data_IF_173917505760
#
_entry.id   IF_173917505760
#
_cell.length_a   1.000
_cell.length_b   1.000
_cell.length_c   1.000
_cell.angle_alpha   90.00
_cell.angle_beta   90.00
_cell.angle_gamma   90.00
#
_symmetry.space_group_name_H-M   'P 1'
#
loop_
_entity.id
_entity.type
_entity.pdbx_description
1 polymer ?
#
# COMPACT_ATOMS: atom_id res chain seq x y z
N UNK A 1 15.26 4.22 11.10
CA UNK A 1 13.65 4.67 11.23
C UNK A 1 13.24 3.88 12.21
N UNK A 2 12.14 4.00 13.01
CA UNK A 2 11.20 3.24 13.53
C UNK A 2 10.06 3.08 13.16
N UNK A 3 9.37 1.71 12.76
CA UNK A 3 8.07 1.26 12.74
C UNK A 3 7.26 2.27 13.26
N UNK A 4 5.82 2.49 12.49
CA UNK A 4 4.78 3.90 13.07
C UNK A 4 3.57 2.09 13.48
N UNK A 5 3.31 1.40 12.53
CA UNK A 5 2.40 0.25 13.29
C UNK A 5 3.20 -0.54 13.89
N UNK A 6 2.10 -1.35 14.44
CA UNK A 6 2.80 -2.53 15.19
C UNK A 6 2.97 -3.87 14.06
N UNK A 7 4.28 -4.22 14.26
CA UNK A 7 4.48 -5.73 14.11
C UNK A 7 3.67 -7.09 14.50
N UNK A 8 3.14 -7.66 13.30
CA UNK A 8 2.69 -8.92 14.03
C UNK A 8 3.13 -9.80 14.77
N UNK A 9 2.61 -10.74 15.75
CA UNK A 9 3.36 -11.93 16.41
C UNK A 9 3.81 -12.36 14.91
N UNK A 10 4.89 -13.43 14.88
CA UNK A 10 5.07 -14.27 14.07
C UNK A 10 5.43 -15.65 14.59
N UNK A 11 5.13 -15.48 15.57
CA UNK A 11 4.62 -17.05 16.73
C UNK A 11 3.72 -18.11 15.94
N UNK A 12 3.07 -17.23 14.64
CA UNK A 12 2.18 -18.18 14.32
C UNK A 12 2.10 -17.67 12.68
N UNK A 13 1.73 -18.83 11.76
CA UNK A 13 1.31 -17.73 10.38
C UNK A 13 0.38 -16.55 10.67
N UNK A 14 0.99 -15.38 9.61
CA UNK A 14 0.52 -14.64 9.14
C UNK A 14 0.21 -14.14 8.07
N UNK A 15 -1.28 -13.67 7.94
CA UNK A 15 -1.52 -13.16 6.60
C UNK A 15 -1.62 -11.80 6.19
N UNK A 16 -1.45 -11.24 5.41
CA UNK A 16 -0.86 -10.26 4.64
C UNK A 16 -1.95 -10.12 3.39
N UNK A 17 -2.72 -8.41 3.45
CA UNK A 17 -3.43 -8.64 2.28
C UNK A 17 -2.55 -7.85 1.32
N UNK A 18 -2.76 -8.51 -0.11
CA UNK A 18 -2.41 -7.28 -1.00
C UNK A 18 -3.51 -6.67 -1.68
N UNK A 19 -3.02 -5.28 -1.88
CA UNK A 19 -3.92 -4.21 -2.28
C UNK A 19 -3.00 -3.63 -3.43
N UNK A 20 -2.90 -3.98 -4.85
CA UNK A 20 -2.65 -3.66 -5.93
C UNK A 20 -3.55 -2.11 -6.37
N UNK A 21 -2.74 -1.01 -6.83
CA UNK A 21 -3.10 0.03 -7.35
C UNK A 21 -2.92 -0.02 -8.31
N UNK A 22 -4.47 0.29 -9.33
CA UNK A 22 -4.54 0.24 -11.08
C UNK A 22 -4.29 1.51 -11.28
N UNK A 23 -3.88 1.77 -12.40
CA UNK A 23 -4.06 2.54 -13.30
C UNK A 23 -5.35 2.86 -13.34
N UNK A 24 -6.20 3.37 -12.47
CA UNK A 24 -7.68 3.51 -13.19
C UNK A 24 -8.01 4.73 -14.40
N UNK A 25 -8.75 4.32 -15.28
CA UNK A 25 -9.28 5.64 -16.19
C UNK A 25 -10.25 6.61 -15.74
N UNK A 26 -9.55 7.30 -14.98
CA UNK A 26 -10.53 8.27 -13.83
C UNK A 26 -9.96 9.75 -14.24
N UNK A 27 -9.22 10.36 -15.00
CA UNK A 27 -8.68 11.17 -15.30
C UNK A 27 -9.77 12.51 -14.96
N UNK A 28 -11.21 12.56 -15.30
CA UNK A 28 -12.00 13.54 -14.90
C UNK A 28 -13.34 13.57 -13.87
N UNK A 29 -12.49 12.90 -12.77
CA UNK A 29 -12.78 13.35 -11.89
C UNK A 29 -13.34 12.37 -10.52
N UNK A 30 -12.65 11.28 -10.83
CA UNK A 30 -13.05 9.96 -10.31
C UNK A 30 -11.96 9.56 -8.98
N UNK A 31 -10.74 10.93 -8.07
CA UNK A 31 -10.02 10.72 -7.77
C UNK A 31 -10.18 9.95 -6.44
N UNK A 32 -11.76 10.79 -5.30
CA UNK A 32 -12.01 10.68 -4.18
C UNK A 32 -12.96 9.45 -4.23
N UNK A 33 -13.71 9.12 -5.42
CA UNK A 33 -14.35 7.64 -5.81
C UNK A 33 -12.94 6.26 -5.30
N UNK A 34 -11.93 6.62 -6.33
CA UNK A 34 -10.91 5.63 -5.81
C UNK A 34 -9.96 5.63 -4.55
N UNK A 35 -9.69 6.72 -3.91
CA UNK A 35 -9.43 6.74 -2.52
C UNK A 35 -10.23 5.88 -1.80
N UNK A 36 -11.66 6.25 -1.87
CA UNK A 36 -12.40 5.79 -0.89
C UNK A 36 -12.70 3.60 -1.44
N UNK A 37 -12.56 3.40 -2.59
CA UNK A 37 -12.47 1.86 -2.78
C UNK A 37 -11.53 1.56 -2.47
N UNK A 38 -10.44 2.15 -2.34
CA UNK A 38 -9.08 1.44 -1.64
C UNK A 38 -9.15 1.07 -0.43
N UNK A 39 -9.89 2.49 0.37
CA UNK A 39 -9.90 2.49 1.66
C UNK A 39 -11.06 0.80 2.39
N UNK A 40 -12.34 1.12 1.40
CA UNK A 40 -13.09 0.47 1.76
C UNK A 40 -12.53 -1.42 1.37
N UNK A 41 -11.39 -1.35 0.16
CA UNK A 41 -10.51 -2.92 0.23
C UNK A 41 -9.75 -3.20 1.52
N UNK A 42 -8.84 -2.00 2.27
CA UNK A 42 -7.94 -1.72 2.98
C UNK A 42 -9.38 -2.91 4.48
N UNK A 43 -9.96 -1.87 4.66
CA UNK A 43 -11.01 -2.44 6.12
C UNK A 43 -11.31 -3.72 5.51
N UNK A 44 -11.95 -4.42 4.75
CA UNK A 44 -12.40 -5.52 4.44
C UNK A 44 -11.25 -6.79 4.47
N UNK A 45 -9.88 -6.04 4.16
CA UNK A 45 -8.73 -7.03 4.38
C UNK A 45 -8.05 -7.21 5.42
N UNK A 46 -9.22 -5.99 6.22
CA UNK A 46 -8.45 -6.41 7.68
C UNK A 46 -9.53 -7.07 8.54
N UNK A 47 -10.54 -6.72 8.25
CA UNK A 47 -12.00 -7.50 8.78
C UNK A 47 -12.06 -9.28 8.59
N UNK A 48 -11.27 -9.34 7.63
CA UNK A 48 -11.28 -10.69 6.85
C UNK A 48 -9.92 -11.46 7.62
N UNK A 49 -8.72 -10.66 8.70
CA UNK A 49 -7.90 -10.90 9.15
C UNK A 49 -6.60 -10.85 8.69
N UNK A 50 -6.32 -9.76 8.05
CA UNK A 50 -4.93 -9.49 7.52
C UNK A 50 -4.25 -8.53 8.70
N UNK A 51 -3.07 -9.31 9.54
CA UNK A 51 -2.45 -8.40 10.00
C UNK A 51 -1.42 -7.70 9.49
N UNK A 52 -1.26 -7.27 7.72
CA UNK A 52 -0.01 -6.55 7.39
C UNK A 52 -1.14 -6.94 5.86
N UNK A 53 -1.13 -5.00 5.62
CA UNK A 53 -1.35 -4.71 4.36
C UNK A 53 0.10 -4.35 3.34
N UNK A 54 -0.61 -4.72 1.96
CA UNK A 54 0.94 -4.71 0.89
C UNK A 54 0.36 -4.07 -0.14
N UNK A 55 0.95 -2.54 -0.01
CA UNK A 55 0.53 -1.85 -0.89
C UNK A 55 1.83 -1.87 -2.04
N UNK A 56 0.95 -2.51 -3.64
CA UNK A 56 1.84 -2.12 -4.88
C UNK A 56 1.37 -1.24 -5.80
N UNK A 57 1.79 -0.29 -6.18
CA UNK A 57 1.90 0.69 -7.54
C UNK A 57 1.86 -0.13 -8.74
N UNK A 58 3.03 -0.54 -8.78
CA UNK A 58 3.28 -1.47 -9.79
C UNK A 58 2.47 -2.39 -10.39
N UNK A 59 2.65 -2.93 -11.70
CA UNK A 59 2.10 -4.12 -11.87
C UNK A 59 3.44 -5.06 -12.30
N UNK A 60 3.66 -6.15 -11.64
CA UNK A 60 4.66 -7.70 -11.76
C UNK A 60 4.49 -8.83 -12.91
N UNK A 61 2.92 -8.00 -13.24
CA UNK A 61 2.44 -9.43 -14.75
C UNK A 61 3.18 -9.25 -15.86
N UNK A 62 3.39 -10.55 -16.70
CA UNK A 62 4.26 -10.43 -17.43
C UNK A 62 3.84 -9.45 -18.99
N UNK A 63 4.03 -8.50 -19.58
CA UNK A 63 4.05 -7.67 -20.26
C UNK A 63 3.75 -6.52 -19.81
N UNK A 64 3.63 -6.01 -18.26
CA UNK A 64 3.31 -4.76 -17.77
C UNK A 64 4.22 -3.69 -18.39
N UNK A 65 3.47 -2.56 -18.51
CA UNK A 65 4.07 -1.11 -18.82
C UNK A 65 5.27 -0.88 -17.38
N UNK A 66 6.48 -0.71 -17.32
CA UNK A 66 6.83 0.10 -16.72
C UNK A 66 6.63 0.70 -16.26
N UNK A 67 6.50 1.71 -14.84
CA UNK A 67 5.95 2.96 -14.29
C UNK A 67 7.30 3.25 -13.94
N UNK A 68 7.32 4.89 -14.19
CA UNK A 68 7.80 5.29 -13.57
C UNK A 68 7.98 5.66 -11.58
N UNK A 69 8.88 5.91 -11.06
CA UNK A 69 9.12 5.83 -9.67
C UNK A 69 8.28 6.96 -9.31
N UNK A 70 8.02 8.13 -10.13
CA UNK A 70 7.34 9.23 -9.85
C UNK A 70 5.70 9.05 -9.56
N UNK A 71 5.26 8.14 -10.79
CA UNK A 71 3.95 8.25 -10.80
C UNK A 71 3.78 7.26 -9.91
N UNK A 72 4.67 5.50 -9.58
CA UNK A 72 4.17 4.76 -8.25
C UNK A 72 3.80 5.69 -7.37
N UNK A 73 4.87 6.46 -6.87
CA UNK A 73 4.93 7.29 -5.95
C UNK A 73 3.28 8.19 -5.89
N UNK A 74 2.73 8.65 -6.79
CA UNK A 74 1.90 9.61 -6.84
C UNK A 74 0.82 9.02 -6.34
N UNK A 75 0.34 7.42 -6.80
CA UNK A 75 -0.62 6.18 -6.85
C UNK A 75 -0.52 5.81 -5.40
N UNK A 76 0.45 5.42 -4.72
CA UNK A 76 0.46 5.21 -3.77
C UNK A 76 0.51 5.46 -1.90
N UNK A 77 1.08 6.93 -2.46
CA UNK A 77 0.95 7.82 -1.58
C UNK A 77 -0.35 8.36 -0.78
N UNK A 78 -1.42 8.40 -1.72
CA UNK A 78 -2.52 8.77 -0.71
C UNK A 78 -3.26 7.53 -0.34
N UNK A 79 -3.01 6.23 -0.57
CA UNK A 79 -3.18 4.65 0.05
C UNK A 79 -2.39 4.59 1.07
N UNK A 80 -1.55 4.80 1.35
CA UNK A 80 -0.61 4.76 2.83
C UNK A 80 -0.99 5.91 3.77
N UNK A 81 -1.16 7.17 3.72
CA UNK A 81 -2.33 8.07 4.03
C UNK A 81 -3.33 7.97 4.70
N UNK A 82 -4.24 7.63 3.99
CA UNK A 82 -5.53 6.91 4.50
C UNK A 82 -5.11 6.12 4.97
N UNK A 83 -4.45 4.72 5.06
CA UNK A 83 -4.52 3.87 5.74
C UNK A 83 -4.07 3.76 7.13
N UNK A 84 -3.01 4.55 6.91
CA UNK A 84 -2.02 5.02 8.47
C UNK A 84 -3.21 6.05 9.46
N UNK A 85 -3.77 6.81 8.89
CA UNK A 85 -4.77 7.81 9.69
C UNK A 85 -6.02 6.97 9.83
N UNK A 86 -6.49 5.95 9.22
CA UNK A 86 -7.99 5.09 9.54
C UNK A 86 -7.24 3.98 10.50
N UNK A 87 -6.36 3.51 10.43
CA UNK A 87 -5.65 1.97 10.98
C UNK A 87 -4.57 2.19 11.47
N UNK A 88 -3.95 2.81 12.29
CA UNK A 88 -2.87 3.62 13.36
C UNK A 88 -2.01 2.65 13.62
N UNK A 89 -2.70 1.07 13.85
CA UNK A 89 -1.77 0.40 14.57
C UNK A 89 -1.49 -0.90 13.54
N UNK A 90 -2.31 -1.09 12.22
CA UNK A 90 -1.81 -1.86 10.92
C UNK A 90 -0.34 -1.75 10.71
N UNK A 91 0.50 -2.72 10.58
CA UNK A 91 1.29 -2.76 10.00
C UNK A 91 1.31 -2.94 8.01
N UNK A 92 1.90 -1.70 7.79
CA UNK A 92 1.99 -1.31 6.23
C UNK A 92 3.07 -2.21 5.53
N UNK A 93 3.05 -2.75 4.83
CA UNK A 93 4.19 -2.85 3.70
C UNK A 93 3.56 -2.09 2.48
N UNK A 94 4.78 -1.90 1.89
CA UNK A 94 4.97 -1.62 0.55
C UNK A 94 5.41 -2.41 -0.63
N UNK A 95 5.28 -2.82 -1.97
CA UNK A 95 5.67 -4.00 -2.66
C UNK A 95 6.46 -2.55 -3.69
N UNK A 96 7.57 -2.25 -3.90
CA UNK A 96 8.12 -1.33 -4.83
C UNK A 96 9.88 -2.46 -4.73
N UNK A 97 10.19 -1.89 -6.03
CA UNK A 97 11.58 -2.36 -6.85
C UNK A 97 12.28 -0.71 -6.40
N UNK A 98 11.73 0.52 -6.42
CA UNK A 98 11.95 1.76 -6.76
C UNK A 98 12.46 2.36 -5.41
N UNK A 99 14.49 2.24 -4.88
CA UNK A 99 14.82 2.53 -3.84
C UNK A 99 14.50 4.19 -3.47
N UNK A 100 13.85 4.89 -4.37
CA UNK A 100 12.96 6.23 -4.28
C UNK A 100 12.18 6.36 -3.48
N UNK A 101 11.22 5.55 -3.97
CA UNK A 101 9.95 4.99 -3.68
C UNK A 101 9.44 4.27 -2.40
N UNK A 102 10.44 3.63 -2.18
CA UNK A 102 10.62 2.70 -1.00
C UNK A 102 11.08 3.73 0.42
N UNK A 103 12.16 4.42 0.14
CA UNK A 103 12.31 5.85 1.65
C UNK A 103 11.22 6.75 1.64
N UNK A 104 10.66 6.95 0.48
CA UNK A 104 9.20 7.86 0.40
C UNK A 104 8.18 7.53 1.35
N UNK A 105 7.89 5.98 1.02
CA UNK A 105 7.15 5.13 1.51
C UNK A 105 7.24 5.15 3.28
N UNK A 106 8.64 4.55 3.56
CA UNK A 106 8.76 4.53 5.29
C UNK A 106 8.54 6.06 6.02
N UNK A 107 8.65 7.11 5.03
CA UNK A 107 8.55 8.24 5.86
C UNK A 107 7.22 8.96 5.97
N UNK A 108 6.64 8.74 4.88
CA UNK A 108 4.77 8.61 4.68
C UNK A 108 4.09 7.58 5.99
N UNK A 109 4.92 6.63 6.71
CA UNK A 109 4.70 5.51 7.54
C UNK A 109 4.37 4.06 7.43
N UNK A 110 4.66 3.82 6.19
CA UNK A 110 5.04 2.05 5.83
C UNK A 110 5.92 1.80 7.35
N UNK A 111 6.16 0.61 7.06
CA UNK A 111 6.68 -0.29 8.32
C UNK A 111 7.72 -0.94 7.55
N UNK A 112 7.56 -1.44 6.37
CA UNK A 112 8.00 -2.58 6.08
C UNK A 112 8.37 -2.14 4.28
N UNK A 113 9.58 -2.87 3.88
CA UNK A 113 9.68 -2.95 2.26
C UNK A 113 9.52 -4.32 2.14
N UNK A 114 8.67 -4.62 0.59
CA UNK A 114 8.96 -5.74 0.22
C UNK A 114 9.20 -5.26 -1.68
N UNK A 115 10.48 -6.39 -1.47
CA UNK A 115 10.88 -6.07 -2.98
C UNK A 115 11.22 -7.46 -3.55
#
# INVERSE_FOLDING_TARGET
>A
MKSKGKFPDLHTPIVMGILNITPDSFYDGGRYQAEQHYAIRTEKMIADGAAIIDIGGASSRPGAKEISAENEWHRIYPVIQSTRSTHPDICISVDTCHASVAEKCLEAGADMIND
#
